data_IF_029612255410
#
_entry.id   IF_029612255410
#
_cell.length_a   1.000
_cell.length_b   1.000
_cell.length_c   1.000
_cell.angle_alpha   90.00
_cell.angle_beta   90.00
_cell.angle_gamma   90.00
#
_symmetry.space_group_name_H-M   'P 1'
#
loop_
_entity.id
_entity.type
_entity.pdbx_description
1 polymer ?
#
# COMPACT_ATOMS: atom_id res chain seq x y z
N UNK A 1 8.82 2.15 19.31
CA UNK A 1 7.97 3.02 18.15
C UNK A 1 8.43 1.95 17.04
N UNK A 2 8.93 0.38 17.41
CA UNK A 2 8.47 -0.87 17.38
C UNK A 2 7.29 -0.63 18.12
N UNK A 3 6.23 -0.96 18.28
CA UNK A 3 5.75 -1.69 16.85
C UNK A 3 4.20 -1.92 16.63
N UNK A 4 3.71 -0.95 16.35
CA UNK A 4 2.33 -0.50 16.11
C UNK A 4 1.57 -1.30 15.37
N UNK A 5 2.06 -2.10 14.23
CA UNK A 5 1.31 -2.90 13.11
C UNK A 5 1.49 -3.51 13.95
N UNK A 6 2.48 -4.66 14.50
CA UNK A 6 2.63 -5.90 15.57
C UNK A 6 1.32 -6.19 16.21
N UNK A 7 1.63 -4.65 17.39
CA UNK A 7 -0.01 -4.78 17.92
C UNK A 7 -1.44 -5.13 17.29
N UNK A 8 -1.25 -3.95 16.31
CA UNK A 8 -2.41 -4.28 15.67
C UNK A 8 -2.29 -6.06 14.89
N UNK A 9 -1.84 -6.35 14.64
CA UNK A 9 -1.46 -7.90 13.74
C UNK A 9 -1.91 -8.87 15.05
N UNK A 10 -1.61 -8.55 15.78
CA UNK A 10 -1.40 -9.37 17.28
C UNK A 10 -3.23 -9.31 18.02
N UNK A 11 -3.80 -8.36 17.87
CA UNK A 11 -4.67 -8.03 17.83
C UNK A 11 -6.11 -8.68 17.06
N UNK A 12 -5.46 -8.82 16.03
CA UNK A 12 -6.34 -9.17 15.44
C UNK A 12 -6.34 -10.61 15.47
N UNK A 13 -5.64 -11.47 16.18
CA UNK A 13 -5.14 -12.66 15.90
C UNK A 13 -4.17 -13.14 14.81
N UNK A 14 -4.08 -12.59 14.13
CA UNK A 14 -3.28 -13.06 12.31
C UNK A 14 -2.00 -13.76 12.73
N UNK A 15 -2.51 -15.04 11.63
CA UNK A 15 -0.61 -15.10 11.21
C UNK A 15 0.06 -14.50 10.40
N UNK A 16 1.60 -14.13 11.12
CA UNK A 16 2.17 -13.76 10.55
C UNK A 16 3.67 -13.86 10.91
N UNK A 17 4.80 -13.59 10.18
CA UNK A 17 5.80 -13.75 10.06
C UNK A 17 6.70 -12.14 10.22
N UNK A 18 7.82 -12.17 11.10
CA UNK A 18 8.55 -11.07 10.92
C UNK A 18 9.89 -11.44 10.36
N UNK A 19 10.47 -10.80 9.17
CA UNK A 19 11.52 -10.77 8.36
C UNK A 19 12.19 -9.70 8.76
N UNK A 20 13.65 -9.36 8.97
CA UNK A 20 14.38 -8.87 9.23
C UNK A 20 14.78 -8.27 7.33
N UNK A 21 14.93 -7.31 7.35
CA UNK A 21 14.54 -6.06 6.10
C UNK A 21 15.76 -5.11 6.32
N UNK A 22 17.05 -5.35 5.17
CA UNK A 22 18.09 -3.75 5.07
C UNK A 22 17.17 -2.64 5.26
N UNK A 23 17.30 -1.33 4.85
CA UNK A 23 16.29 -0.72 4.88
C UNK A 23 16.46 -0.01 3.11
N UNK A 24 17.79 -0.39 2.71
CA UNK A 24 18.44 0.16 1.37
C UNK A 24 17.33 -1.26 0.36
N UNK A 25 16.99 -2.47 0.65
CA UNK A 25 16.51 -3.41 0.16
C UNK A 25 15.04 -3.56 0.13
N UNK A 26 14.50 -2.35 0.69
CA UNK A 26 13.51 -2.52 1.19
C UNK A 26 11.80 -1.77 0.16
N UNK A 27 12.21 -1.94 -1.46
CA UNK A 27 11.91 -1.95 -2.76
C UNK A 27 11.18 -3.41 -2.91
N UNK A 28 10.25 -3.43 -3.15
CA UNK A 28 9.94 -4.91 -3.20
C UNK A 28 9.93 -5.84 -4.23
N UNK A 29 10.83 -4.75 -5.47
CA UNK A 29 11.92 -5.43 -6.93
C UNK A 29 12.78 -6.48 -6.25
N UNK A 30 13.98 -5.17 -5.26
CA UNK A 30 14.82 -5.53 -4.45
C UNK A 30 14.99 -6.44 -3.35
N UNK A 31 13.90 -6.45 -2.73
CA UNK A 31 13.08 -6.72 -1.80
C UNK A 31 13.24 -8.75 -2.03
N UNK A 32 12.63 -8.73 -3.02
CA UNK A 32 12.10 -9.91 -3.70
C UNK A 32 13.80 -11.26 -4.43
N UNK A 33 14.24 -10.06 -5.22
CA UNK A 33 15.29 -10.45 -5.16
C UNK A 33 16.35 -10.71 -4.39
N UNK A 34 16.72 -10.01 -3.13
CA UNK A 34 17.23 -10.36 -2.62
C UNK A 34 17.56 -11.41 -1.74
N UNK A 35 15.92 -11.91 -1.39
CA UNK A 35 15.40 -12.49 -0.08
C UNK A 35 14.22 -14.10 -0.67
N UNK A 36 14.79 -13.86 -2.05
CA UNK A 36 14.21 -14.99 -2.76
C UNK A 36 12.57 -15.16 -2.59
N UNK A 37 12.03 -13.82 -2.49
CA UNK A 37 10.43 -13.53 -2.42
C UNK A 37 10.25 -13.71 -3.61
N UNK A 38 8.66 -14.32 -3.98
CA UNK A 38 7.88 -14.06 -5.57
C UNK A 38 7.27 -12.98 -5.80
N UNK A 39 7.89 -12.18 -6.88
CA UNK A 39 6.74 -11.18 -7.37
C UNK A 39 5.04 -11.15 -7.41
N UNK A 40 4.91 -12.57 -7.99
CA UNK A 40 3.32 -13.20 -7.33
C UNK A 40 2.58 -13.28 -6.05
N UNK A 41 3.74 -13.44 -5.13
CA UNK A 41 3.15 -13.72 -3.94
C UNK A 41 3.45 -12.03 -2.79
N UNK A 42 4.13 -11.17 -3.16
CA UNK A 42 4.65 -10.09 -2.83
C UNK A 42 3.17 -8.93 -3.34
N UNK A 43 2.57 -7.93 -2.39
CA UNK A 43 1.65 -7.15 -2.78
C UNK A 43 2.29 -5.92 -2.63
N UNK A 44 2.06 -4.47 -3.11
CA UNK A 44 2.48 -3.05 -3.04
C UNK A 44 0.80 -2.73 -2.43
N UNK A 45 0.85 -1.74 -1.54
CA UNK A 45 0.54 -1.05 -1.17
C UNK A 45 0.56 0.61 -1.70
N UNK A 46 -0.45 0.98 -2.24
CA UNK A 46 -0.01 2.41 -3.41
C UNK A 46 -1.49 3.49 -2.66
N UNK A 47 -0.85 4.39 -2.60
CA UNK A 47 -1.99 5.73 -2.00
C UNK A 47 -2.32 6.39 -3.75
N UNK A 48 -3.41 6.70 -4.04
CA UNK A 48 -3.46 7.14 -5.23
C UNK A 48 -4.41 8.74 -4.69
N UNK A 49 -4.12 9.58 -5.15
CA UNK A 49 -5.20 10.89 -5.39
C UNK A 49 -5.94 11.36 -6.23
N UNK A 50 -7.60 11.51 -6.12
CA UNK A 50 -8.13 12.39 -7.21
C UNK A 50 -8.28 13.99 -7.17
N UNK A 51 -7.82 14.14 -7.99
CA UNK A 51 -7.38 15.76 -7.88
C UNK A 51 -8.58 16.77 -8.09
N UNK A 52 -9.45 16.53 -7.16
CA UNK A 52 -10.59 17.49 -6.79
C UNK A 52 -10.64 18.32 -5.60
N UNK A 53 -11.40 18.79 -5.48
CA UNK A 53 -11.46 19.78 -4.31
C UNK A 53 -12.69 19.58 -3.33
N UNK A 54 -12.81 19.10 -2.18
CA UNK A 54 -11.27 18.73 -1.59
C UNK A 54 -10.67 17.58 -2.76
N UNK A 55 -9.76 16.85 -2.26
CA UNK A 55 -8.29 15.84 -2.83
C UNK A 55 -9.19 14.73 -1.93
N UNK A 56 -9.29 13.75 -2.77
CA UNK A 56 -10.12 12.38 -2.88
C UNK A 56 -8.93 11.44 -2.41
N UNK A 57 -8.63 10.29 -1.39
CA UNK A 57 -8.04 9.41 -1.49
C UNK A 57 -7.93 7.66 -1.21
N UNK A 58 -7.23 7.25 -1.67
CA UNK A 58 -7.38 5.81 -1.62
C UNK A 58 -6.24 5.16 -1.46
N UNK A 59 -6.18 4.07 -0.44
CA UNK A 59 -4.88 2.81 -0.49
C UNK A 59 -5.27 1.58 -1.50
N UNK A 60 -4.34 1.51 -2.46
CA UNK A 60 -4.88 0.08 -3.68
C UNK A 60 -3.51 -0.60 -3.34
N UNK A 61 -4.28 -2.04 -2.92
CA UNK A 61 -3.13 -3.35 -2.60
C UNK A 61 -3.63 -4.25 -4.03
N UNK A 62 -2.43 -4.23 -4.35
CA UNK A 62 -1.98 -5.24 -5.89
C UNK A 62 -1.12 -6.04 -5.91
N UNK A 63 -1.24 -7.37 -6.43
CA UNK A 63 0.25 -7.21 -6.80
C UNK A 63 1.42 -6.81 -7.12
N UNK A 64 2.79 -7.15 -6.77
CA UNK A 64 3.83 -6.83 -7.37
C UNK A 64 4.02 -6.66 -8.59
N UNK A 65 3.59 -7.65 -9.21
CA UNK A 65 3.71 -7.94 -10.74
C UNK A 65 2.49 -7.17 -11.24
N UNK A 66 1.87 -6.05 -10.92
CA UNK A 66 0.24 -5.36 -11.53
C UNK A 66 0.60 -4.19 -10.62
N UNK A 67 0.23 -3.46 -11.83
CA UNK A 67 -0.11 -2.28 -11.69
C UNK A 67 -1.47 -1.32 -11.91
N UNK A 68 -1.19 -0.33 -10.54
CA UNK A 68 -2.44 0.23 -10.72
C UNK A 68 -2.99 0.91 -11.95
N UNK A 69 -4.32 0.58 -12.06
CA UNK A 69 -4.82 1.54 -13.68
C UNK A 69 -5.26 2.83 -12.73
N UNK A 70 -4.43 3.88 -12.39
CA UNK A 70 -5.09 4.85 -11.66
C UNK A 70 -6.15 6.06 -12.37
N UNK A 71 -5.19 5.88 -14.07
CA UNK A 71 -6.23 6.72 -14.66
C UNK A 71 -7.51 6.38 -15.37
N UNK A 72 -7.74 4.89 -15.45
CA UNK A 72 -8.82 4.57 -16.23
C UNK A 72 -9.79 4.39 -14.65
N UNK A 73 -9.45 2.96 -14.02
CA UNK A 73 -10.53 2.35 -13.23
C UNK A 73 -10.18 2.98 -11.41
N UNK A 74 -9.33 3.49 -11.14
CA UNK A 74 -9.23 4.19 -10.11
C UNK A 74 -10.03 5.72 -9.97
N UNK A 75 -9.56 6.40 -10.72
CA UNK A 75 -10.07 7.71 -11.10
C UNK A 75 -11.95 7.63 -11.30
N UNK A 76 -12.20 6.38 -12.07
CA UNK A 76 -13.19 6.06 -12.04
C UNK A 76 -14.15 6.19 -10.77
N UNK A 77 -13.44 4.94 -10.04
CA UNK A 77 -13.94 4.62 -8.72
C UNK A 77 -14.17 5.40 -7.85
N UNK A 78 -13.17 6.57 -7.64
CA UNK A 78 -12.97 7.90 -6.52
C UNK A 78 -14.13 8.86 -7.45
N UNK A 79 -14.85 8.54 -8.27
CA UNK A 79 -15.36 9.28 -8.99
C UNK A 79 -15.01 10.76 -9.36
N UNK A 80 -13.54 10.76 -10.05
CA UNK A 80 -13.42 12.30 -10.13
C UNK A 80 -12.70 12.61 -11.63
N UNK A 81 -12.61 13.71 -12.15
CA UNK A 81 -12.36 13.88 -13.97
C UNK A 81 -10.28 13.62 -13.76
N UNK A 82 -9.54 13.99 -12.80
CA UNK A 82 -8.78 13.35 -13.00
C UNK A 82 -7.76 12.46 -11.27
N UNK A 83 -6.84 11.75 -11.68
CA UNK A 83 -6.18 11.43 -10.51
C UNK A 83 -4.81 10.82 -10.83
N UNK A 84 -3.95 10.29 -10.05
CA UNK A 84 -2.59 10.17 -9.78
C UNK A 84 -2.13 9.41 -8.56
N UNK A 85 -0.72 8.85 -8.69
CA UNK A 85 -0.46 8.55 -7.82
C UNK A 85 -0.02 9.58 -6.25
N UNK A 86 -0.62 9.61 -5.33
CA UNK A 86 -0.24 10.08 -4.06
C UNK A 86 1.63 10.74 -4.31
N UNK A 87 1.78 12.29 -3.79
CA UNK A 87 3.38 12.32 -3.77
C UNK A 87 3.98 11.56 -2.28
N UNK A 88 5.26 11.19 -2.55
CA UNK A 88 5.72 10.89 -1.60
C UNK A 88 5.45 11.24 -0.12
N UNK A 89 5.20 12.98 0.31
CA UNK A 89 4.97 13.83 1.47
C UNK A 89 3.68 13.43 1.52
N UNK A 90 2.62 13.15 0.81
CA UNK A 90 0.97 12.90 1.18
C UNK A 90 0.91 11.69 1.71
N UNK A 91 1.67 10.94 1.09
CA UNK A 91 2.27 9.51 1.44
C UNK A 91 2.02 9.39 2.74
N UNK A 92 3.49 10.16 3.33
CA UNK A 92 3.51 10.53 4.66
C UNK A 92 2.76 10.44 5.61
N UNK A 93 2.38 12.18 5.48
CA UNK A 93 1.64 12.33 5.54
C UNK A 93 0.03 12.02 6.15
N UNK A 94 -0.40 11.00 5.53
CA UNK A 94 -2.11 10.25 5.29
C UNK A 94 -1.12 8.80 6.23
N UNK A 95 -0.57 8.35 5.78
CA UNK A 95 -0.40 6.85 6.56
C UNK A 95 0.77 7.11 7.73
N UNK A 96 1.19 8.29 8.26
CA UNK A 96 2.38 8.05 9.00
C UNK A 96 3.49 6.90 8.47
N UNK A 97 3.55 6.72 7.11
CA UNK A 97 4.48 5.04 7.27
C UNK A 97 5.62 5.95 6.36
N UNK A 98 6.74 5.40 5.89
CA UNK A 98 8.18 5.77 4.97
C UNK A 98 7.39 4.88 3.71
N UNK A 99 7.96 5.37 2.66
CA UNK A 99 7.75 5.07 1.62
C UNK A 99 8.70 3.70 1.20
N UNK A 100 8.06 2.75 0.72
CA UNK A 100 8.92 1.49 0.98
C UNK A 100 8.50 0.27 1.76
N UNK A 101 7.40 1.15 2.53
CA UNK A 101 7.17 0.04 4.05
C UNK A 101 5.73 0.41 4.20
N UNK A 102 4.96 1.16 3.05
CA UNK A 102 3.50 1.51 3.35
C UNK A 102 2.56 -0.05 3.47
N UNK A 103 1.99 -0.47 4.45
CA UNK A 103 0.99 -1.10 4.47
C UNK A 103 -0.69 -0.93 4.85
N UNK A 104 -1.71 -1.95 4.38
CA UNK A 104 -3.09 -1.43 4.41
C UNK A 104 -3.55 -1.37 6.01
N UNK A 105 -2.60 -1.61 7.23
CA UNK A 105 -2.73 -1.98 8.34
C UNK A 105 -2.23 -0.65 9.27
N UNK A 106 -2.99 -0.59 10.07
CA UNK A 106 -3.01 1.10 10.82
C UNK A 106 -3.29 2.36 10.06
N UNK A 107 -4.12 1.96 9.32
CA UNK A 107 -4.25 3.46 8.20
C UNK A 107 -5.80 4.26 9.43
N UNK A 108 -5.88 5.48 8.92
CA UNK A 108 -7.51 6.30 9.04
C UNK A 108 -8.35 5.64 8.86
N UNK A 109 -9.12 5.34 9.59
CA UNK A 109 -10.52 4.77 9.45
C UNK A 109 -11.75 5.21 8.24
N UNK A 110 -11.15 6.53 7.81
CA UNK A 110 -11.78 7.22 6.97
C UNK A 110 -11.44 7.29 5.27
N UNK A 111 -9.83 6.03 5.43
CA UNK A 111 -9.13 6.22 4.04
C UNK A 111 -9.55 4.84 4.10
N UNK A 112 -10.26 4.73 2.47
CA UNK A 112 -10.97 3.03 1.86
C UNK A 112 -9.50 2.77 1.35
N UNK A 113 -9.35 1.36 1.15
CA UNK A 113 -8.66 0.44 1.08
C UNK A 113 -9.48 -0.68 -0.09
N UNK A 114 -8.94 -0.45 -1.64
CA UNK A 114 -8.70 -1.24 -2.49
C UNK A 114 -8.07 -2.28 -2.52
N UNK A 115 -8.38 -3.79 -2.18
CA UNK A 115 -7.74 -4.96 -2.54
C UNK A 115 -7.92 -5.26 -4.37
N UNK A 116 -7.17 -5.48 -5.03
CA UNK A 116 -6.87 -6.58 -6.29
C UNK A 116 -7.11 -7.86 -5.79
N UNK A 117 -8.53 -8.54 -6.67
CA UNK A 117 -9.15 -9.77 -6.04
C UNK A 117 -7.80 -10.87 -6.18
N UNK A 118 -6.78 -10.41 -7.00
CA UNK A 118 -5.73 -11.83 -7.53
C UNK A 118 -5.17 -11.97 -6.30
N UNK A 119 -5.14 -10.93 -5.31
CA UNK A 119 -4.16 -10.86 -3.94
C UNK A 119 -5.20 -11.85 -2.89
N UNK A 120 -5.90 -11.97 -3.29
CA UNK A 120 -6.94 -13.26 -2.26
C UNK A 120 -6.82 -14.71 -2.91
N UNK A 121 -6.04 -14.71 -4.26
CA UNK A 121 -6.34 -16.00 -4.68
C UNK A 121 -5.01 -16.92 -4.52
#
# INVERSE_FOLDING_TARGET
MEDSIVEILEAMCADYQIVECAPELADTAQFCEHYGYRLDESANAILIVGKGDPRVYALCVVLATTQVDVNKQARRKLGVKKASFASPDETIKLTGMTLGGVTPFGLPTSLPIWIDSRVLE
#
